data_IF_936675141484
#
_entry.id   IF_936675141484
#
_cell.length_a   1.000
_cell.length_b   1.000
_cell.length_c   1.000
_cell.angle_alpha   90.00
_cell.angle_beta   90.00
_cell.angle_gamma   90.00
#
_symmetry.space_group_name_H-M   'P 1'
#
loop_
_entity.id
_entity.type
_entity.pdbx_description
1 polymer ?
#
# COMPACT_ATOMS: atom_id res chain seq x y z
N UNK A 1 -2.45 11.21 -4.06
CA UNK A 1 -2.89 10.11 -4.78
C UNK A 1 -4.65 9.74 -5.02
N UNK A 2 -5.23 10.05 -4.35
CA UNK A 2 -7.11 10.06 -4.05
C UNK A 2 -7.48 10.68 -5.40
N UNK A 3 -7.13 11.69 -5.17
CA UNK A 3 -7.53 13.42 -6.58
C UNK A 3 -6.80 12.87 -7.79
N UNK A 4 -5.51 12.26 -7.52
CA UNK A 4 -4.64 11.89 -9.00
C UNK A 4 -5.30 10.21 -9.89
N UNK A 5 -6.03 10.00 -8.73
CA UNK A 5 -6.98 8.62 -9.16
C UNK A 5 -8.13 8.79 -10.09
N UNK A 6 -8.63 9.96 -9.25
CA UNK A 6 -9.72 10.13 -9.68
C UNK A 6 -10.02 11.17 -10.82
N UNK A 7 -8.98 12.03 -11.15
CA UNK A 7 -8.80 12.50 -12.25
C UNK A 7 -8.39 11.86 -13.85
N UNK A 8 -7.30 10.71 -13.06
CA UNK A 8 -7.05 9.44 -14.43
C UNK A 8 -8.12 8.82 -14.66
N UNK A 9 -8.96 8.53 -13.98
CA UNK A 9 -10.80 7.90 -13.63
C UNK A 9 -11.26 8.69 -14.82
N UNK A 10 -11.07 9.82 -14.54
CA UNK A 10 -11.89 10.95 -15.60
C UNK A 10 -11.60 11.13 -16.99
N UNK A 11 -10.34 11.25 -17.54
CA UNK A 11 -9.90 11.38 -18.61
C UNK A 11 -9.99 9.96 -19.78
N UNK A 12 -9.48 8.90 -18.85
CA UNK A 12 -9.82 7.53 -19.64
C UNK A 12 -11.69 7.13 -19.62
N UNK A 13 -11.96 7.19 -18.67
CA UNK A 13 -13.45 6.88 -18.94
C UNK A 13 -14.52 7.42 -18.58
N UNK A 14 -14.13 9.06 -18.10
CA UNK A 14 -15.46 9.99 -18.38
C UNK A 14 -15.82 9.87 -16.65
N UNK A 15 -15.41 9.42 -15.63
CA UNK A 15 -16.14 9.36 -14.10
C UNK A 15 -15.05 10.28 -13.24
N UNK A 16 -15.90 10.39 -12.43
CA UNK A 16 -15.71 11.65 -11.78
C UNK A 16 -15.82 11.08 -9.96
N UNK A 17 -16.82 9.91 -10.10
CA UNK A 17 -16.97 9.78 -8.78
C UNK A 17 -17.27 7.94 -8.25
N UNK A 18 -16.29 7.39 -6.73
CA UNK A 18 -16.37 6.60 -6.70
C UNK A 18 -17.52 5.72 -6.62
N UNK A 19 -19.00 5.86 -6.77
CA UNK A 19 -19.62 5.59 -6.89
C UNK A 19 -20.28 5.15 -8.82
N UNK A 20 -19.61 5.79 -9.39
CA UNK A 20 -19.44 5.58 -10.86
C UNK A 20 -18.56 4.73 -11.10
N UNK A 21 -17.27 4.53 -10.36
CA UNK A 21 -16.46 3.68 -10.75
C UNK A 21 -16.90 2.30 -10.52
N UNK A 22 -17.49 2.34 -9.07
CA UNK A 22 -18.42 1.10 -8.69
C UNK A 22 -19.71 0.65 -9.87
N UNK A 23 -20.34 1.41 -10.54
CA UNK A 23 -21.09 0.97 -11.36
C UNK A 23 -20.38 0.32 -12.48
N UNK A 24 -19.12 0.88 -12.73
CA UNK A 24 -18.47 0.30 -13.85
C UNK A 24 -17.49 -1.37 -13.73
N UNK A 25 -17.80 -1.68 -11.84
CA UNK A 25 -16.74 -2.30 -11.66
C UNK A 25 -15.45 -2.51 -11.13
N UNK A 26 -14.85 -1.46 -11.18
CA UNK A 26 -13.52 -0.99 -10.79
C UNK A 26 -13.54 -1.06 -9.54
N UNK A 27 -14.54 -0.89 -8.69
CA UNK A 27 -14.49 -0.74 -7.48
C UNK A 27 -15.45 -1.07 -6.66
N UNK A 28 -15.12 -2.15 -5.54
CA UNK A 28 -15.95 -2.84 -5.08
C UNK A 28 -16.89 -2.62 -3.58
N UNK A 29 -18.16 -2.59 -3.19
CA UNK A 29 -18.76 -1.89 -2.30
C UNK A 29 -17.75 -1.47 -1.00
N UNK A 30 -17.21 -2.51 -0.57
CA UNK A 30 -15.84 -2.20 0.80
C UNK A 30 -15.01 -1.76 0.61
N UNK A 31 -14.73 -1.24 -0.45
CA UNK A 31 -13.19 -0.61 -1.13
C UNK A 31 -13.68 0.89 -0.90
N UNK A 32 -14.77 0.96 -2.17
CA UNK A 32 -15.24 2.48 -1.84
C UNK A 32 -15.58 3.24 -0.57
N UNK A 33 -16.18 2.20 0.91
CA UNK A 33 -16.45 2.41 2.24
C UNK A 33 -15.07 2.80 2.87
N UNK A 34 -14.25 1.84 2.48
CA UNK A 34 -12.65 1.90 3.07
C UNK A 34 -11.84 3.29 2.91
N UNK A 35 -12.23 3.75 1.61
CA UNK A 35 -11.72 5.11 0.71
C UNK A 35 -12.21 6.27 0.97
N UNK A 36 -13.49 6.24 1.16
CA UNK A 36 -14.60 7.48 1.56
C UNK A 36 -14.14 7.16 3.31
N UNK A 37 -14.02 6.80 3.88
CA UNK A 37 -13.50 6.42 5.47
C UNK A 37 -12.16 7.15 5.69
N UNK A 38 -11.51 6.86 4.87
CA UNK A 38 -9.90 7.12 5.20
C UNK A 38 -9.77 8.50 4.64
N UNK A 39 -10.25 8.68 3.09
CA UNK A 39 -9.72 10.16 2.47
C UNK A 39 -10.86 11.21 3.76
N UNK A 40 -11.78 10.94 3.89
CA UNK A 40 -12.53 11.89 4.65
C UNK A 40 -12.07 12.00 6.42
N UNK A 41 -11.35 11.09 6.90
CA UNK A 41 -10.65 11.27 8.05
C UNK A 41 -9.40 11.97 7.62
N UNK A 42 -8.53 12.00 6.49
CA UNK A 42 -7.73 12.88 5.85
C UNK A 42 -8.10 14.10 5.97
N UNK A 43 -8.91 14.47 5.34
CA UNK A 43 -9.58 15.88 5.15
C UNK A 43 -9.23 16.72 6.13
N UNK A 44 -10.50 16.13 7.43
CA UNK A 44 -10.50 16.37 8.57
C UNK A 44 -9.27 16.87 9.90
N UNK A 45 -8.61 16.20 9.20
CA UNK A 45 -6.99 16.37 9.56
C UNK A 45 -6.77 17.65 9.28
N UNK A 46 -6.56 17.52 7.78
CA UNK A 46 -5.95 18.62 7.12
C UNK A 46 -6.64 19.82 7.61
N UNK A 47 -8.31 20.13 7.38
CA UNK A 47 -8.89 21.39 8.20
C UNK A 47 -8.34 21.45 9.50
N UNK A 48 -8.27 20.72 10.26
CA UNK A 48 -8.23 21.13 11.75
C UNK A 48 -6.42 21.61 11.87
N UNK A 49 -5.41 21.33 11.66
CA UNK A 49 -4.46 22.12 10.41
C UNK A 49 -4.25 23.60 10.41
N UNK A 50 -4.76 23.05 9.32
CA UNK A 50 -5.22 24.66 8.66
C UNK A 50 -5.54 25.61 10.10
N UNK A 51 -6.84 25.31 10.37
CA UNK A 51 -7.61 26.34 11.52
C UNK A 51 -6.53 26.25 12.83
N UNK A 52 -5.63 25.62 13.22
CA UNK A 52 -5.05 25.59 14.21
C UNK A 52 -3.25 26.01 14.12
N UNK A 53 -3.44 26.55 12.69
CA UNK A 53 -1.63 27.15 12.07
C UNK A 53 -2.21 28.34 11.39
N UNK A 54 -3.68 28.75 11.39
CA UNK A 54 -3.55 29.49 10.52
C UNK A 54 -3.36 30.49 9.68
N UNK A 55 -2.65 28.85 8.70
CA UNK A 55 -2.03 29.25 7.50
C UNK A 55 -2.67 27.38 6.70
N UNK A 56 -2.36 27.70 5.44
CA UNK A 56 -1.97 26.21 4.58
C UNK A 56 -0.99 25.38 4.99
N UNK A 57 -1.49 24.14 5.87
CA UNK A 57 -0.57 23.30 6.48
C UNK A 57 -0.73 21.96 6.11
N UNK A 58 0.21 21.42 5.47
CA UNK A 58 -0.46 20.13 4.67
C UNK A 58 0.62 18.80 5.60
N UNK A 59 1.39 19.52 6.43
CA UNK A 59 2.29 18.58 6.99
C UNK A 59 2.30 18.76 9.05
N UNK A 60 1.89 17.50 9.39
CA UNK A 60 1.69 17.27 10.94
C UNK A 60 2.93 17.34 11.57
N UNK A 61 3.75 18.90 12.18
CA UNK A 61 4.86 19.00 12.87
C UNK A 61 4.41 18.25 14.41
N UNK A 62 5.11 17.99 15.13
CA UNK A 62 5.40 17.39 16.33
C UNK A 62 4.77 17.70 17.14
N UNK A 63 5.13 18.95 17.32
CA UNK A 63 4.04 19.93 18.65
C UNK A 63 2.97 20.30 18.27
N UNK A 64 2.28 19.83 17.02
CA UNK A 64 0.32 19.57 16.68
C UNK A 64 -0.25 18.22 16.85
N UNK A 65 0.68 17.14 16.94
CA UNK A 65 0.12 15.74 16.76
C UNK A 65 -0.96 15.91 18.30
N UNK A 66 -0.11 16.66 19.31
CA UNK A 66 -0.94 16.32 20.92
C UNK A 66 -2.56 17.18 20.48
N UNK A 67 -2.53 18.26 20.01
CA UNK A 67 -3.46 19.68 20.15
C UNK A 67 -4.52 18.72 19.51
N UNK A 68 -4.37 18.34 18.11
CA UNK A 68 -5.08 17.60 16.93
C UNK A 68 -5.85 16.01 17.65
N UNK A 69 -5.10 15.25 18.49
CA UNK A 69 -5.09 14.26 18.94
C UNK A 69 -6.19 14.32 20.02
N UNK A 70 -6.55 15.49 20.79
CA UNK A 70 -7.40 16.00 21.96
C UNK A 70 -8.65 17.08 21.22
N UNK A 71 -8.39 17.66 19.77
CA UNK A 71 -9.66 17.54 19.14
C UNK A 71 -10.27 16.79 18.47
N UNK A 72 -9.78 15.43 17.96
CA UNK A 72 -10.34 14.55 17.52
C UNK A 72 -11.10 13.53 18.79
N UNK A 73 -11.41 13.96 19.94
CA UNK A 73 -11.47 13.19 20.78
C UNK A 73 -10.88 12.16 21.00
N UNK A 74 -10.12 12.23 21.07
CA UNK A 74 -8.74 11.07 21.57
C UNK A 74 -9.04 10.80 23.21
N UNK A 75 -9.58 9.98 24.02
CA UNK A 75 -9.75 10.34 25.90
C UNK A 75 -8.37 9.72 26.05
N UNK A 76 -7.42 9.02 26.02
CA UNK A 76 -6.23 8.53 26.55
C UNK A 76 -5.84 9.74 27.33
N UNK A 77 -5.70 9.19 28.52
CA UNK A 77 -5.61 9.73 29.79
C UNK A 77 -3.95 10.71 29.72
N UNK A 78 -2.76 9.62 29.32
CA UNK A 78 -2.04 9.84 28.60
C UNK A 78 -1.80 11.01 27.72
N UNK A 79 -1.18 11.81 27.60
CA UNK A 79 -0.76 12.83 26.39
C UNK A 79 -0.15 12.13 25.19
N UNK A 80 1.20 11.04 25.46
CA UNK A 80 1.66 10.10 24.54
C UNK A 80 0.74 9.14 24.03
N UNK A 81 -0.02 8.44 24.63
CA UNK A 81 -0.89 7.42 24.33
C UNK A 81 -1.66 7.84 23.33
N UNK A 82 -2.55 8.97 23.92
CA UNK A 82 -3.64 9.76 23.02
C UNK A 82 -3.01 10.02 21.42
N UNK A 83 -2.02 10.67 21.72
CA UNK A 83 -1.55 11.11 20.25
C UNK A 83 -0.53 9.85 19.71
N UNK A 84 -0.13 8.85 20.10
CA UNK A 84 -0.09 7.46 18.97
C UNK A 84 -1.74 7.10 18.96
N UNK A 85 -2.33 7.12 19.52
CA UNK A 85 -3.43 6.31 19.02
C UNK A 85 -3.71 6.92 17.52
N UNK A 86 -3.64 8.52 17.87
CA UNK A 86 -4.23 9.43 17.02
C UNK A 86 -3.39 9.30 15.39
N UNK A 87 -1.74 9.28 15.66
CA UNK A 87 -0.62 9.07 14.71
C UNK A 87 -1.25 7.74 13.73
N UNK A 88 -1.70 6.61 15.02
CA UNK A 88 -1.91 5.23 14.18
C UNK A 88 -3.16 5.25 13.39
N UNK A 89 -4.60 5.84 13.85
CA UNK A 89 -5.01 5.80 13.05
C UNK A 89 -5.00 6.74 11.46
N UNK A 90 -3.93 7.93 11.87
CA UNK A 90 -3.58 8.68 11.17
C UNK A 90 -3.02 7.74 9.44
N UNK A 91 -1.96 7.16 10.28
CA UNK A 91 -0.92 6.21 9.13
C UNK A 91 -1.76 5.04 8.67
N UNK A 92 -2.95 4.27 9.42
CA UNK A 92 -3.80 3.37 8.68
C UNK A 92 -4.70 4.41 7.48
N UNK A 93 -5.01 5.09 7.50
CA UNK A 93 -6.19 5.73 6.73
C UNK A 93 -5.10 6.24 5.59
N UNK A 94 -3.90 7.10 5.54
CA UNK A 94 -3.11 7.23 4.95
C UNK A 94 -2.33 6.06 3.90
N UNK A 95 -2.24 5.04 4.41
CA UNK A 95 -1.81 3.53 4.29
C UNK A 95 -3.01 3.40 3.27
N UNK A 96 -4.35 2.97 3.62
CA UNK A 96 -5.31 2.74 2.96
C UNK A 96 -5.79 3.34 1.97
N UNK A 97 -5.57 5.07 1.80
CA UNK A 97 -6.01 5.43 0.17
C UNK A 97 -4.37 5.01 -0.72
N UNK A 98 -3.44 4.57 0.10
CA UNK A 98 -2.30 4.53 -0.80
C UNK A 98 -2.20 2.92 -1.52
N UNK A 99 -2.72 2.14 -0.56
CA UNK A 99 -3.04 0.69 -1.59
C UNK A 99 -3.82 0.78 -2.64
N UNK A 100 -5.09 1.17 -2.00
CA UNK A 100 -5.86 1.01 -2.82
C UNK A 100 -6.47 2.44 -4.03
N UNK A 101 -5.70 2.92 -4.06
CA UNK A 101 -5.66 3.81 -5.08
C UNK A 101 -4.96 3.28 -6.23
N UNK A 102 -3.38 2.52 -5.85
CA UNK A 102 -2.67 2.41 -6.60
C UNK A 102 -4.02 1.02 -7.06
N UNK A 103 -4.34 -0.25 -6.49
CA UNK A 103 -4.77 -1.33 -6.72
C UNK A 103 -6.17 -0.75 -8.25
N UNK A 104 -6.81 0.35 -7.74
CA UNK A 104 -7.70 0.69 -8.42
C UNK A 104 -6.90 1.42 -9.61
N UNK A 105 -6.25 1.81 -9.77
CA UNK A 105 -5.43 2.44 -10.91
C UNK A 105 -4.51 1.30 -11.36
N UNK A 106 -4.17 -0.31 -11.30
CA UNK A 106 -4.09 -1.05 -11.93
C UNK A 106 -5.17 -1.50 -12.73
N UNK A 107 -6.21 -1.96 -11.97
CA UNK A 107 -7.34 -2.34 -12.52
C UNK A 107 -8.13 -1.32 -13.47
N UNK A 108 -8.04 -0.42 -13.10
CA UNK A 108 -8.11 0.70 -14.33
C UNK A 108 -6.99 0.53 -15.77
N UNK A 109 -6.05 -0.06 -15.66
CA UNK A 109 -4.52 -0.21 -16.29
C UNK A 109 -4.17 1.57 -16.63
N UNK A 110 -4.78 2.69 -15.64
CA UNK A 110 -4.37 3.95 -15.70
C UNK A 110 -2.33 3.50 -15.43
N UNK A 111 -1.92 2.82 -14.77
CA UNK A 111 -0.38 2.70 -14.62
C UNK A 111 -0.37 1.40 -15.84
N UNK A 112 0.92 1.76 -16.76
CA UNK A 112 1.53 0.41 -17.56
C UNK A 112 1.66 -0.44 -16.83
N UNK A 113 1.71 -1.67 -16.71
CA UNK A 113 1.80 -3.09 -16.11
C UNK A 113 3.27 -3.05 -15.46
N UNK A 114 4.33 -2.82 -14.72
CA UNK A 114 5.53 -2.42 -14.07
C UNK A 114 6.08 -3.58 -15.32
N UNK A 115 6.14 -4.05 -16.50
CA UNK A 115 6.67 -5.19 -17.24
C UNK A 115 8.14 -4.09 -17.76
N UNK A 116 8.83 -4.13 -17.32
CA UNK A 116 10.29 -3.85 -18.00
C UNK A 116 10.64 -4.43 -19.16
N UNK A 117 9.68 -3.78 -20.34
CA UNK A 117 9.84 -4.24 -21.43
C UNK A 117 11.14 -3.61 -21.88
N UNK A 118 11.61 -2.60 -21.75
CA UNK A 118 12.93 -2.11 -21.77
C UNK A 118 14.32 -3.27 -21.95
N UNK A 119 14.49 -4.05 -21.28
CA UNK A 119 15.23 -5.06 -20.83
C UNK A 119 15.39 -6.08 -22.17
N UNK A 120 13.94 -6.13 -22.80
CA UNK A 120 13.58 -7.11 -23.62
C UNK A 120 13.88 -6.70 -25.01
N UNK A 121 14.07 -5.39 -24.95
CA UNK A 121 14.49 -4.65 -26.67
C UNK A 121 15.86 -4.38 -27.08
N UNK A 122 16.80 -4.21 -25.88
CA UNK A 122 18.17 -4.59 -25.26
C UNK A 122 18.91 -5.75 -25.87
N UNK A 123 18.30 -7.14 -26.07
CA UNK A 123 18.86 -7.96 -26.29
C UNK A 123 19.58 -8.82 -25.09
N UNK A 124 19.06 -8.74 -23.60
CA UNK A 124 19.48 -9.27 -22.48
C UNK A 124 19.21 -11.02 -23.26
N UNK A 125 20.13 -11.68 -23.27
CA UNK A 125 19.97 -12.76 -23.13
C UNK A 125 18.98 -13.52 -22.39
N UNK A 126 17.85 -14.56 -22.25
CA UNK A 126 17.46 -15.31 -21.31
C UNK A 126 18.06 -15.56 -20.07
N UNK A 127 18.37 -14.67 -18.80
CA UNK A 127 18.73 -15.32 -17.60
C UNK A 127 18.20 -16.41 -17.35
N UNK A 128 19.13 -17.88 -17.23
CA UNK A 128 18.90 -18.95 -16.41
C UNK A 128 17.62 -18.91 -15.73
N UNK A 129 16.75 -19.48 -15.47
CA UNK A 129 15.82 -20.10 -14.34
C UNK A 129 17.08 -20.28 -13.49
N UNK A 130 16.88 -19.33 -12.36
CA UNK A 130 17.04 -19.95 -10.83
C UNK A 130 16.16 -20.24 -9.76
N UNK A 131 16.78 -21.52 -9.06
CA UNK A 131 16.03 -21.54 -8.07
C UNK A 131 16.55 -20.73 -7.37
N UNK A 132 16.22 -20.18 -6.09
CA UNK A 132 16.34 -19.72 -4.87
C UNK A 132 15.39 -19.73 -3.31
N UNK A 133 16.00 -20.73 -2.80
CA UNK A 133 15.05 -20.54 -1.40
C UNK A 133 13.51 -20.86 -1.53
N UNK A 134 13.58 -21.60 -2.40
CA UNK A 134 11.80 -22.14 -3.14
C UNK A 134 11.41 -21.16 -3.63
N UNK A 135 12.11 -19.98 -4.19
CA UNK A 135 11.65 -19.14 -5.31
C UNK A 135 12.43 -18.72 -6.74
N UNK A 136 11.74 -18.60 -7.57
CA UNK A 136 12.51 -18.80 -8.94
C UNK A 136 12.28 -17.19 -9.74
N UNK A 137 13.70 -17.59 -10.34
CA UNK A 137 14.43 -15.85 -11.07
C UNK A 137 13.52 -16.31 -12.46
N UNK A 138 12.76 -14.73 -12.80
CA UNK A 138 12.29 -15.41 -13.73
C UNK A 138 12.30 -13.50 -14.52
N UNK A 139 12.96 -13.12 -15.49
CA UNK A 139 13.06 -11.94 -16.41
C UNK A 139 13.14 -10.46 -15.53
N UNK A 140 13.64 -10.98 -14.22
CA UNK A 140 13.52 -9.48 -13.64
C UNK A 140 12.97 -9.57 -12.29
N UNK A 141 12.27 -10.69 -12.21
CA UNK A 141 11.02 -10.75 -11.30
C UNK A 141 11.15 -12.25 -10.54
N UNK A 142 11.15 -12.37 -8.74
CA UNK A 142 11.27 -13.39 -8.25
C UNK A 142 9.58 -13.83 -7.81
N UNK A 143 9.42 -14.97 -8.38
CA UNK A 143 8.35 -16.06 -8.19
C UNK A 143 8.26 -16.63 -7.27
N UNK A 144 7.03 -17.20 -6.84
CA UNK A 144 6.89 -18.07 -5.83
C UNK A 144 7.38 -19.62 -6.58
N UNK A 145 8.27 -20.33 -6.17
CA UNK A 145 8.33 -21.67 -6.83
C UNK A 145 7.14 -22.80 -6.29
N UNK A 146 6.22 -22.82 -5.58
CA UNK A 146 5.12 -23.23 -5.13
C UNK A 146 4.36 -22.56 -4.18
N UNK A 147 2.64 -22.68 -4.17
CA UNK A 147 1.98 -22.19 -3.57
C UNK A 147 1.70 -21.83 -1.98
N UNK A 148 2.58 -23.35 -1.89
CA UNK A 148 2.86 -23.46 0.14
C UNK A 148 4.60 -23.05 0.20
N UNK A 149 5.21 -22.06 -0.49
CA UNK A 149 6.13 -21.65 -0.33
C UNK A 149 6.26 -21.42 1.52
N UNK A 150 5.39 -20.30 1.72
CA UNK A 150 5.61 -19.50 2.96
C UNK A 150 4.68 -20.49 4.09
N UNK A 151 4.04 -21.86 3.66
CA UNK A 151 3.59 -22.85 4.95
C UNK A 151 4.31 -23.86 5.21
N UNK A 152 5.88 -23.60 3.79
CA UNK A 152 6.81 -24.55 3.95
C UNK A 152 7.68 -24.30 5.33
N UNK A 153 7.95 -22.89 4.88
CA UNK A 153 8.99 -22.20 5.69
C UNK A 153 8.49 -20.60 5.46
N UNK A 154 8.10 -20.53 7.01
CA UNK A 154 7.47 -19.00 7.52
C UNK A 154 8.92 -17.96 7.45
N UNK A 155 9.55 -18.31 7.21
CA UNK A 155 10.71 -17.30 7.46
C UNK A 155 11.31 -16.76 5.68
N UNK A 156 10.68 -16.89 4.72
CA UNK A 156 10.55 -16.92 3.64
C UNK A 156 10.25 -15.72 3.44
N UNK A 157 9.06 -15.61 4.42
CA UNK A 157 8.50 -13.70 4.36
C UNK A 157 9.35 -12.85 4.36
N UNK A 158 10.18 -12.84 5.03
CA UNK A 158 11.18 -11.71 5.04
C UNK A 158 12.59 -12.04 4.10
N UNK A 159 12.94 -13.36 4.06
CA UNK A 159 13.95 -13.73 3.07
C UNK A 159 13.33 -13.18 2.11
N UNK A 160 12.13 -13.36 1.39
CA UNK A 160 12.07 -13.07 0.09
C UNK A 160 12.53 -11.15 -0.67
N UNK A 161 12.28 -10.27 0.93
CA UNK A 161 12.79 -9.21 0.39
C UNK A 161 14.32 -8.89 0.77
N UNK A 162 14.66 -10.09 1.59
CA UNK A 162 16.68 -9.66 1.18
C UNK A 162 16.94 -10.56 0.30
N UNK A 163 16.49 -11.23 -0.79
CA UNK A 163 16.41 -11.53 -2.16
C UNK A 163 16.45 -10.14 -2.84
N UNK A 164 15.26 -9.70 -3.00
CA UNK A 164 14.78 -8.64 -3.79
C UNK A 164 15.80 -7.33 -3.40
N UNK A 165 16.35 -6.95 -2.44
CA UNK A 165 17.30 -5.99 -2.35
C UNK A 165 18.76 -6.93 -2.81
N UNK A 166 19.18 -7.95 -2.21
CA UNK A 166 20.74 -8.61 -2.98
C UNK A 166 20.22 -8.20 -4.18
N UNK A 167 19.48 -8.92 -5.16
CA UNK A 167 19.66 -9.08 -6.47
C UNK A 167 19.19 -7.69 -7.39
N UNK A 168 18.94 -6.49 -6.64
CA UNK A 168 18.29 -5.66 -7.80
C UNK A 168 16.89 -5.92 -8.69
N UNK A 169 16.05 -7.11 -7.60
CA UNK A 169 14.87 -7.61 -8.74
C UNK A 169 13.57 -7.16 -7.79
N UNK A 170 12.38 -7.03 -8.85
CA UNK A 170 11.07 -6.98 -8.04
C UNK A 170 10.05 -8.20 -8.11
N UNK A 171 8.99 -7.71 -6.96
CA UNK A 171 8.56 -9.40 -6.70
C UNK A 171 7.60 -9.29 -7.89
N UNK A 172 7.26 -10.43 -7.95
CA UNK A 172 5.83 -11.13 -9.35
C UNK A 172 4.51 -10.27 -8.29
N UNK A 173 3.49 -9.61 -9.56
CA UNK A 173 2.38 -9.74 -8.57
C UNK A 173 1.65 -10.74 -8.22
N UNK A 174 1.95 -12.29 -8.43
CA UNK A 174 1.19 -13.57 -7.74
C UNK A 174 1.80 -13.66 -6.39
N UNK A 175 3.25 -13.41 -6.78
CA UNK A 175 4.28 -13.62 -5.01
C UNK A 175 3.83 -12.29 -4.61
N UNK A 176 3.34 -11.18 -4.60
CA UNK A 176 2.76 -10.37 -3.72
C UNK A 176 1.71 -10.41 -2.70
N UNK A 177 0.44 -10.86 -3.88
CA UNK A 177 -0.65 -11.82 -3.53
C UNK A 177 -0.05 -12.42 -2.45
N UNK A 178 0.14 -13.79 -2.68
CA UNK A 178 0.69 -14.62 -1.84
C UNK A 178 1.66 -14.02 -0.35
N UNK A 179 2.27 -13.06 -0.79
CA UNK A 179 2.60 -12.93 0.32
C UNK A 179 1.53 -12.15 1.39
N UNK A 180 0.66 -11.60 1.13
CA UNK A 180 -0.28 -10.75 1.40
C UNK A 180 -1.03 -12.01 2.37
N UNK A 181 -1.57 -12.75 1.80
CA UNK A 181 -2.12 -14.11 2.15
C UNK A 181 -2.09 -14.51 3.24
N UNK A 182 -0.39 -14.83 3.49
CA UNK A 182 0.30 -15.59 4.49
C UNK A 182 0.82 -14.71 5.91
N UNK A 183 0.52 -13.36 5.44
CA UNK A 183 0.81 -12.55 6.56
C UNK A 183 0.51 -12.67 8.28
N UNK A 184 -0.56 -13.79 8.21
CA UNK A 184 -0.76 -14.06 9.59
C UNK A 184 0.03 -15.38 9.89
N UNK A 185 1.08 -15.69 9.41
CA UNK A 185 2.30 -16.54 9.98
C UNK A 185 3.21 -16.09 10.17
N UNK A 186 3.23 -14.56 10.33
CA UNK A 186 4.82 -13.89 11.34
C UNK A 186 4.21 -13.46 12.72
N UNK A 187 4.47 -14.40 13.16
CA UNK A 187 3.56 -14.55 14.93
C UNK A 187 4.86 -13.98 15.75
N UNK A 188 4.93 -13.82 16.83
CA UNK A 188 5.86 -13.52 18.12
C UNK A 188 7.39 -14.04 17.84
N UNK A 189 7.15 -15.98 17.42
CA UNK A 189 8.23 -16.61 17.85
C UNK A 189 9.24 -16.43 16.58
N UNK A 190 8.14 -15.50 15.37
CA UNK A 190 8.91 -15.02 14.25
C UNK A 190 10.54 -13.95 14.89
N UNK A 191 10.29 -13.32 15.81
CA UNK A 191 11.25 -12.20 16.02
C UNK A 191 12.50 -12.82 17.14
N UNK A 192 12.32 -13.95 17.52
CA UNK A 192 13.16 -14.42 18.24
C UNK A 192 13.78 -15.33 17.86
N UNK A 193 13.56 -15.63 15.98
CA UNK A 193 14.55 -16.60 15.55
C UNK A 193 16.20 -15.73 14.46
#
# INVERSE_FOLDING_TARGET
DFQNLIWMAFFKYGVLTLPELRKKGFVEADEQRQLEQAYGFILRVRNALHYLTHRACDVIGIGLQPQIATEFGYRQHDMLRRTEAFMRDYYTASRTIFLLTNTLAERMAIKPPKVSRLGSLLGRRPRKEEALDGFVLRNGFIEAGSPAVFKVDPQRLIRVFLHVLQRGVELSPDLETLIRQNLKLVTRSFQCA
#
